data_IF_430496617189
#
_entry.id   IF_430496617189
#
_cell.length_a   1.000
_cell.length_b   1.000
_cell.length_c   1.000
_cell.angle_alpha   90.00
_cell.angle_beta   90.00
_cell.angle_gamma   90.00
#
_symmetry.space_group_name_H-M   'P 1'
#
loop_
_entity.id
_entity.type
_entity.pdbx_description
1 polymer ?
#
# COMPACT_ATOMS: atom_id res chain seq x y z
N UNK A 1 1.21 -11.99 -13.99
CA UNK A 1 1.02 -10.71 -14.89
C UNK A 1 1.91 -9.10 -14.17
N UNK A 2 2.42 -9.17 -15.22
CA UNK A 2 3.58 -7.62 -15.10
C UNK A 2 2.22 -6.48 -14.86
N UNK A 3 1.73 -5.69 -13.64
CA UNK A 3 1.15 -4.40 -13.61
C UNK A 3 1.76 -3.53 -14.10
N UNK A 4 1.50 -2.90 -15.32
CA UNK A 4 1.87 -1.58 -15.76
C UNK A 4 2.31 -0.96 -14.59
N UNK A 5 3.05 0.42 -14.17
CA UNK A 5 3.59 1.08 -13.61
C UNK A 5 3.89 2.20 -13.95
N UNK A 6 3.27 3.20 -14.43
CA UNK A 6 3.95 4.71 -15.18
C UNK A 6 3.37 5.61 -13.82
N UNK A 7 3.42 6.91 -14.29
CA UNK A 7 3.11 7.94 -13.12
C UNK A 7 2.40 7.97 -12.78
N UNK A 8 0.97 7.52 -13.04
CA UNK A 8 -0.44 7.40 -12.12
C UNK A 8 -0.50 5.82 -11.43
N UNK A 9 0.70 5.32 -10.89
CA UNK A 9 0.92 4.66 -9.69
C UNK A 9 1.38 5.23 -8.78
N UNK A 10 0.21 4.59 -7.47
CA UNK A 10 0.74 4.93 -6.00
C UNK A 10 0.88 3.85 -5.79
N UNK A 11 1.90 4.16 -4.62
CA UNK A 11 2.19 3.20 -3.44
C UNK A 11 1.64 3.49 -2.02
N UNK A 12 1.39 2.16 -1.43
CA UNK A 12 0.28 2.85 -0.51
C UNK A 12 0.73 1.93 0.77
N UNK A 13 0.51 2.11 1.85
CA UNK A 13 -0.09 1.34 3.14
C UNK A 13 -1.19 1.64 3.87
N UNK A 14 -1.84 0.74 4.03
CA UNK A 14 -3.08 0.57 5.01
C UNK A 14 -2.81 0.64 6.42
N UNK A 15 -3.18 1.22 7.56
CA UNK A 15 -2.66 0.97 9.25
C UNK A 15 -4.39 0.99 9.41
N UNK A 16 -4.74 -0.28 10.05
CA UNK A 16 -5.44 -0.23 11.25
C UNK A 16 -5.78 0.68 12.65
N UNK A 17 -6.19 2.03 12.37
CA UNK A 17 -6.11 2.95 13.24
C UNK A 17 -6.40 2.28 15.07
N UNK A 18 -6.44 1.07 15.21
CA UNK A 18 -7.51 0.89 16.27
C UNK A 18 -5.82 0.10 16.98
N UNK A 19 -5.54 -1.01 16.10
CA UNK A 19 -4.16 -1.79 16.81
C UNK A 19 -2.71 -1.58 16.28
N UNK A 20 -2.73 0.05 15.67
CA UNK A 20 -1.75 0.27 14.94
C UNK A 20 -0.75 -0.50 13.78
N UNK A 21 -1.63 -1.42 13.71
CA UNK A 21 -0.95 -2.99 12.72
C UNK A 21 -1.16 -2.31 11.09
N UNK A 22 -0.15 -2.32 10.52
CA UNK A 22 -0.53 -2.45 8.94
C UNK A 22 -1.26 -3.56 8.91
N UNK A 23 -2.79 -3.48 7.74
CA UNK A 23 -3.55 -4.18 6.95
C UNK A 23 -3.34 -4.65 5.79
N UNK A 24 -2.77 -3.70 4.62
CA UNK A 24 -2.32 -4.20 3.46
C UNK A 24 -1.64 -3.13 2.87
N UNK A 25 -0.32 -3.87 1.88
CA UNK A 25 0.17 -2.66 1.63
C UNK A 25 0.30 -3.05 -0.20
N UNK A 26 0.38 -1.88 -1.33
CA UNK A 26 0.75 -2.28 -2.32
C UNK A 26 0.82 -1.26 -3.47
N UNK A 27 0.57 -1.36 -4.60
CA UNK A 27 0.19 -0.40 -5.50
C UNK A 27 -0.78 -0.33 -6.34
N UNK A 28 -1.38 0.45 -7.02
CA UNK A 28 -2.29 0.21 -8.08
C UNK A 28 -2.04 1.54 -9.01
N UNK A 29 -2.90 1.70 -10.07
CA UNK A 29 -3.18 3.16 -10.47
C UNK A 29 -4.14 3.95 -9.56
N UNK A 30 -4.28 5.21 -9.66
CA UNK A 30 -4.85 6.10 -9.02
C UNK A 30 -6.38 5.87 -9.05
N UNK A 31 -6.75 5.66 -10.55
CA UNK A 31 -8.16 5.39 -10.26
C UNK A 31 -8.64 4.07 -9.95
N UNK A 32 -7.94 3.39 -9.30
CA UNK A 32 -8.47 1.97 -8.77
C UNK A 32 -8.37 1.98 -7.54
N UNK A 33 -7.51 3.46 -7.19
CA UNK A 33 -7.99 3.32 -5.39
C UNK A 33 -8.46 4.47 -5.21
N UNK A 34 -9.80 4.62 -5.87
CA UNK A 34 -11.08 5.22 -5.82
C UNK A 34 -10.72 6.75 -5.82
N UNK A 35 -9.76 7.16 -6.50
CA UNK A 35 -8.88 8.79 -6.28
C UNK A 35 -8.32 8.54 -5.58
N UNK A 36 -7.36 7.79 -4.39
CA UNK A 36 -6.84 7.99 -3.23
C UNK A 36 -7.42 8.18 -2.26
N UNK A 37 -8.67 7.47 -2.10
CA UNK A 37 -9.74 7.23 -0.90
C UNK A 37 -9.31 6.08 0.08
N UNK A 38 -9.41 5.90 1.04
CA UNK A 38 -9.78 4.67 1.43
C UNK A 38 -10.80 4.62 2.18
N UNK A 39 -12.08 3.77 1.98
CA UNK A 39 -13.42 3.77 2.37
C UNK A 39 -14.01 2.51 3.53
N UNK A 40 -12.72 1.63 4.02
CA UNK A 40 -12.69 1.04 4.83
C UNK A 40 -12.75 1.64 6.23
N UNK A 41 -13.69 2.49 7.27
CA UNK A 41 -13.74 3.09 8.67
C UNK A 41 -12.53 2.41 9.44
N UNK A 42 -12.24 3.06 10.44
CA UNK A 42 -10.84 2.78 10.99
C UNK A 42 -9.74 2.51 10.40
N UNK A 43 -9.34 2.50 8.99
CA UNK A 43 -8.03 2.23 7.91
C UNK A 43 -7.89 3.42 7.58
N UNK A 44 -6.46 3.85 7.92
CA UNK A 44 -5.69 4.99 7.05
C UNK A 44 -4.69 4.47 6.23
N UNK A 45 -4.98 5.15 5.22
CA UNK A 45 -4.17 4.86 3.88
C UNK A 45 -2.92 5.61 4.01
N UNK A 46 -1.89 5.75 4.05
CA UNK A 46 -0.79 6.30 3.88
C UNK A 46 0.29 5.68 2.09
N UNK A 47 0.11 7.65 1.68
CA UNK A 47 1.07 7.22 0.42
C UNK A 47 1.95 7.19 0.21
N UNK A 48 3.42 6.38 -0.31
CA UNK A 48 4.48 6.54 -0.49
C UNK A 48 4.99 6.91 -2.42
N UNK A 49 6.24 7.38 -2.12
CA UNK A 49 7.21 7.41 -3.34
C UNK A 49 7.59 6.18 -3.39
N UNK A 50 7.71 5.67 -4.80
CA UNK A 50 8.28 4.25 -5.45
C UNK A 50 9.28 3.95 -4.37
N UNK A 51 10.40 4.96 -3.94
CA UNK A 51 11.43 4.61 -3.45
C UNK A 51 11.48 4.24 -1.87
N UNK A 52 10.64 5.03 -1.49
CA UNK A 52 10.00 4.53 0.16
C UNK A 52 9.31 3.30 0.00
N UNK A 53 8.27 2.95 -0.99
CA UNK A 53 7.88 1.53 -0.35
C UNK A 53 9.09 0.41 -0.60
N UNK A 54 9.73 0.86 -1.95
CA UNK A 54 10.29 -0.53 -1.97
C UNK A 54 11.61 -0.56 -0.47
N UNK A 55 11.84 0.72 0.24
CA UNK A 55 12.54 0.58 1.24
C UNK A 55 11.92 -0.44 2.53
N UNK A 56 10.53 0.28 2.35
CA UNK A 56 9.80 -0.44 3.21
C UNK A 56 9.95 -1.98 2.70
N UNK A 57 9.48 -2.26 1.48
CA UNK A 57 8.94 -3.37 1.62
C UNK A 57 10.74 -4.51 1.37
N UNK A 58 12.05 -4.33 1.09
CA UNK A 58 12.66 -4.67 1.18
C UNK A 58 12.96 -4.77 2.48
N UNK A 59 13.32 -3.78 4.00
CA UNK A 59 13.11 -3.78 5.34
C UNK A 59 12.27 -4.98 5.74
N UNK A 60 11.02 -5.11 5.32
CA UNK A 60 9.74 -5.66 6.65
C UNK A 60 9.71 -7.19 4.75
N UNK A 61 10.28 -7.48 4.85
CA UNK A 61 10.10 -8.83 3.37
C UNK A 61 9.74 -9.45 4.56
N UNK A 62 10.52 -10.38 5.13
CA UNK A 62 10.39 -11.55 6.11
C UNK A 62 9.13 -11.49 6.44
N UNK A 63 8.39 -10.29 7.36
CA UNK A 63 7.45 -10.20 8.13
C UNK A 63 5.96 -10.26 7.88
N UNK A 64 6.42 -9.31 6.84
CA UNK A 64 5.14 -8.68 5.66
C UNK A 64 4.15 -9.74 4.39
N UNK A 65 4.91 -11.06 4.26
CA UNK A 65 4.83 -11.89 3.21
C UNK A 65 2.98 -12.03 2.93
N UNK A 66 2.29 -12.23 4.38
CA UNK A 66 1.00 -12.37 4.34
C UNK A 66 0.24 -11.13 3.64
N UNK A 67 0.58 -9.67 3.96
CA UNK A 67 0.11 -8.60 3.54
C UNK A 67 0.41 -8.07 2.63
N UNK A 68 1.53 -8.63 1.90
CA UNK A 68 2.26 -8.11 0.44
C UNK A 68 1.44 -8.68 -0.63
N UNK A 69 0.96 -9.79 -0.86
CA UNK A 69 0.30 -11.04 -1.85
C UNK A 69 -1.13 -10.86 -2.10
N UNK A 70 -2.43 -9.53 -1.55
CA UNK A 70 -3.83 -9.50 -1.49
C UNK A 70 -4.23 -9.06 -2.51
#
# INVERSE_FOLDING_TARGET
>A
MCRKQDGDTRYFIDIDVASMEIVACGFDQKQNLNGGRQTTLGVYRLFLTKGQYNKFTSACASEWQPVIER
#
